data_IF_582991418771
#
_entry.id   IF_582991418771
#
_cell.length_a   1.000
_cell.length_b   1.000
_cell.length_c   1.000
_cell.angle_alpha   90.00
_cell.angle_beta   90.00
_cell.angle_gamma   90.00
#
_symmetry.space_group_name_H-M   'P 1'
#
loop_
_entity.id
_entity.type
_entity.pdbx_description
1 polymer ?
#
# COMPACT_ATOMS: atom_id res chain seq x y z
N UNK A 1 4.82 -7.81 -19.94
CA UNK A 1 5.14 -7.02 -19.23
C UNK A 1 3.84 -5.90 -18.10
N UNK A 2 3.49 -5.36 -18.51
CA UNK A 2 1.75 -5.14 -18.66
C UNK A 2 0.84 -5.90 -17.22
N UNK A 3 0.73 -7.14 -17.55
CA UNK A 3 -0.02 -7.88 -16.98
C UNK A 3 0.82 -8.27 -15.69
N UNK A 4 2.07 -8.61 -15.63
CA UNK A 4 2.70 -8.70 -14.52
C UNK A 4 2.53 -7.97 -13.46
N UNK A 5 2.51 -6.38 -13.37
CA UNK A 5 2.41 -5.44 -12.91
C UNK A 5 1.31 -5.59 -12.17
N UNK A 6 -0.44 -6.34 -12.59
CA UNK A 6 -1.36 -6.53 -11.97
C UNK A 6 -1.60 -7.81 -11.43
N UNK A 7 -1.03 -8.74 -11.79
CA UNK A 7 -0.86 -10.04 -11.03
C UNK A 7 -0.25 -10.27 -9.80
N UNK A 8 0.58 -9.85 -9.78
CA UNK A 8 2.36 -10.02 -8.79
C UNK A 8 1.65 -9.33 -7.95
N UNK A 9 0.77 -7.84 -6.99
CA UNK A 9 0.00 -7.72 -5.91
C UNK A 9 -0.92 -8.49 -5.51
N UNK A 10 -1.32 -9.37 -6.21
CA UNK A 10 -2.32 -10.52 -6.34
C UNK A 10 -1.82 -11.21 -5.77
N UNK A 11 -0.98 -12.19 -6.16
CA UNK A 11 -0.30 -13.02 -5.97
C UNK A 11 0.27 -12.78 -4.45
N UNK A 12 1.25 -11.71 -4.16
CA UNK A 12 1.81 -11.58 -3.13
C UNK A 12 1.01 -11.26 -1.86
N UNK A 13 -0.68 -11.12 -2.09
CA UNK A 13 -1.55 -10.57 -1.03
C UNK A 13 -1.50 -12.07 -0.71
N UNK A 14 -1.73 -13.15 -1.54
CA UNK A 14 -1.90 -14.60 -1.01
C UNK A 14 -0.46 -15.47 -0.08
N UNK A 15 0.37 -14.72 -0.83
CA UNK A 15 1.94 -15.29 0.27
C UNK A 15 1.63 -14.76 1.70
N UNK A 16 1.26 -13.10 1.87
CA UNK A 16 1.19 -12.54 2.96
C UNK A 16 -0.23 -13.00 3.91
N UNK A 17 -1.11 -13.56 2.92
CA UNK A 17 -1.99 -14.29 4.15
C UNK A 17 -1.61 -15.87 4.22
N UNK A 18 -0.65 -15.89 3.62
CA UNK A 18 -0.33 -17.57 4.52
C UNK A 18 1.08 -17.21 5.28
N UNK A 19 1.55 -16.60 5.46
CA UNK A 19 2.54 -16.10 6.23
C UNK A 19 1.78 -15.37 7.43
N UNK A 20 0.79 -15.10 7.20
CA UNK A 20 0.33 -14.10 8.60
C UNK A 20 -0.33 -15.28 9.19
N UNK A 21 -0.48 -16.44 9.23
CA UNK A 21 -0.88 -17.49 9.59
C UNK A 21 0.07 -17.82 11.10
N UNK A 22 1.52 -17.48 11.28
CA UNK A 22 2.07 -16.85 12.40
C UNK A 22 1.90 -15.57 13.08
N UNK A 23 1.64 -15.62 14.40
CA UNK A 23 1.16 -14.18 14.91
C UNK A 23 2.08 -13.19 14.94
N UNK A 24 3.31 -14.01 15.19
CA UNK A 24 4.72 -13.08 15.20
C UNK A 24 4.78 -12.24 13.88
N UNK A 25 4.50 -12.79 12.39
CA UNK A 25 4.83 -12.77 10.98
C UNK A 25 3.24 -11.44 10.89
N UNK A 26 2.67 -11.78 11.58
CA UNK A 26 0.73 -11.31 10.90
C UNK A 26 1.43 -9.62 11.67
N UNK A 27 2.23 -9.26 13.07
CA UNK A 27 2.60 -7.76 13.96
C UNK A 27 3.21 -7.39 13.19
N UNK A 28 3.99 -7.54 12.67
CA UNK A 28 5.48 -7.66 12.12
C UNK A 28 4.61 -6.47 10.75
N UNK A 29 4.20 -7.28 10.14
CA UNK A 29 3.17 -6.94 8.69
C UNK A 29 2.35 -5.92 9.70
N UNK A 30 1.59 -5.92 10.27
CA UNK A 30 0.74 -4.31 10.66
C UNK A 30 1.66 -3.66 11.09
N UNK A 31 2.84 -3.70 11.49
CA UNK A 31 3.67 -2.83 11.93
C UNK A 31 4.54 -2.14 10.93
N UNK A 32 5.07 -2.82 10.34
CA UNK A 32 5.32 -2.12 8.81
C UNK A 32 4.39 -1.48 7.84
N UNK A 33 3.30 -2.20 7.95
CA UNK A 33 2.04 -1.24 7.18
C UNK A 33 1.34 0.14 7.57
N UNK A 34 1.52 0.25 9.10
CA UNK A 34 1.12 1.24 9.81
C UNK A 34 2.24 2.39 9.43
N UNK A 35 3.84 2.11 9.58
CA UNK A 35 4.84 2.89 9.55
C UNK A 35 4.93 3.62 8.26
N UNK A 36 4.76 2.50 6.63
CA UNK A 36 4.44 3.08 5.39
C UNK A 36 3.51 3.62 5.15
N UNK A 37 2.29 3.29 5.49
CA UNK A 37 1.00 4.50 5.33
C UNK A 37 1.33 5.79 6.10
N UNK A 38 2.09 6.14 7.10
CA UNK A 38 2.51 7.39 8.08
C UNK A 38 3.65 7.99 7.05
N UNK A 39 4.55 7.17 6.08
CA UNK A 39 5.66 7.79 5.12
C UNK A 39 5.07 8.34 4.13
N UNK A 40 4.05 7.65 3.37
CA UNK A 40 3.36 7.58 2.33
C UNK A 40 2.35 9.13 2.71
N UNK A 41 1.55 8.78 3.55
CA UNK A 41 1.12 9.92 4.06
C UNK A 41 2.21 11.69 4.18
N UNK A 42 2.88 11.51 4.85
CA UNK A 42 3.98 12.13 4.86
C UNK A 42 4.72 12.84 3.51
N UNK A 43 4.44 12.03 2.20
CA UNK A 43 5.41 12.16 1.20
C UNK A 43 3.78 13.42 0.17
N UNK A 44 2.58 12.87 0.85
CA UNK A 44 1.80 13.42 -0.22
C UNK A 44 1.40 14.67 0.41
N UNK A 45 1.55 14.65 1.83
CA UNK A 45 1.13 15.94 2.72
C UNK A 45 2.12 17.05 2.29
N UNK A 46 3.75 16.95 2.23
CA UNK A 46 4.63 17.57 1.95
C UNK A 46 4.81 18.24 0.26
N UNK A 47 3.97 17.20 -0.49
CA UNK A 47 3.78 17.76 -2.03
C UNK A 47 2.42 18.71 -2.23
N UNK A 48 1.62 18.19 -1.38
CA UNK A 48 0.29 18.94 -1.48
C UNK A 48 0.87 20.46 -1.05
N UNK A 49 1.24 20.51 -0.11
CA UNK A 49 1.97 21.82 0.61
C UNK A 49 2.73 22.39 -0.82
N UNK A 50 3.68 21.74 -0.97
CA UNK A 50 4.29 22.79 -1.70
C UNK A 50 3.32 23.47 -3.14
N UNK A 51 2.66 22.56 -3.46
CA UNK A 51 1.83 22.79 -4.50
C UNK A 51 0.53 24.30 -4.30
N UNK A 52 0.19 24.08 -2.83
CA UNK A 52 -0.89 25.12 -2.26
C UNK A 52 -0.01 26.43 -2.21
N UNK A 53 1.61 26.57 -1.33
CA UNK A 53 1.86 27.43 -1.30
C UNK A 53 3.16 28.21 -2.88
N UNK A 54 3.58 27.24 -3.58
CA UNK A 54 4.12 27.58 -4.74
C UNK A 54 3.44 28.33 -6.12
N UNK A 55 1.81 28.54 -6.01
CA UNK A 55 0.90 28.49 -6.91
C UNK A 55 1.49 27.32 -7.89
N UNK A 56 1.89 26.42 -7.62
CA UNK A 56 2.51 25.40 -8.42
C UNK A 56 1.19 24.86 -9.01
N UNK A 57 0.01 25.64 -9.66
CA UNK A 57 -1.28 25.03 -10.55
C UNK A 57 -0.66 23.96 -12.10
N UNK A 58 0.21 23.94 -12.13
CA UNK A 58 0.98 23.38 -13.59
C UNK A 58 0.75 21.42 -12.96
N UNK A 59 0.14 20.96 -13.83
CA UNK A 59 0.11 19.30 -13.67
C UNK A 59 1.31 18.38 -13.54
N UNK A 60 2.66 18.95 -13.82
CA UNK A 60 3.57 18.16 -13.36
C UNK A 60 4.04 18.24 -12.67
N UNK A 61 4.13 18.54 -11.09
CA UNK A 61 4.51 17.99 -9.84
C UNK A 61 3.85 16.90 -9.00
N UNK A 62 2.80 16.68 -9.87
CA UNK A 62 2.00 15.40 -9.62
C UNK A 62 2.70 14.27 -10.23
N UNK A 63 3.23 14.27 -11.09
CA UNK A 63 4.31 13.10 -12.01
C UNK A 63 5.57 12.59 -10.83
N UNK A 64 6.12 13.96 -10.66
CA UNK A 64 6.92 13.89 -9.62
C UNK A 64 7.30 12.56 -8.35
N UNK A 65 5.87 12.84 -7.54
CA UNK A 65 5.48 12.20 -6.83
C UNK A 65 5.37 10.49 -7.22
N UNK A 66 4.51 10.59 -8.12
CA UNK A 66 4.63 8.85 -8.94
C UNK A 66 5.86 8.38 -9.67
N UNK A 67 7.13 9.16 -9.40
CA UNK A 67 8.03 9.03 -10.14
C UNK A 67 8.98 8.87 -8.48
N UNK A 68 8.60 9.25 -7.20
CA UNK A 68 9.49 9.14 -6.23
C UNK A 68 9.40 7.43 -5.66
N UNK A 69 10.50 6.67 -5.56
CA UNK A 69 10.55 5.48 -5.49
C UNK A 69 9.98 5.06 -3.93
N UNK A 70 10.43 6.23 -2.98
CA UNK A 70 9.75 5.92 -1.87
C UNK A 70 7.96 5.94 -1.93
N UNK A 71 7.65 6.97 -2.98
CA UNK A 71 6.25 6.55 -3.06
C UNK A 71 5.76 5.55 -3.66
N UNK A 72 6.18 5.21 -4.55
CA UNK A 72 6.19 3.74 -5.40
C UNK A 72 6.35 2.78 -4.38
N UNK A 73 7.38 2.34 -3.72
CA UNK A 73 7.61 0.93 -2.56
C UNK A 73 6.60 1.08 -2.18
N UNK A 74 5.99 2.32 -0.67
CA UNK A 74 4.86 2.40 -0.07
C UNK A 74 3.68 2.37 -1.00
N UNK A 75 3.61 2.73 -1.71
CA UNK A 75 1.95 2.82 -2.70
C UNK A 75 1.71 1.33 -2.73
N UNK A 76 3.18 0.87 -3.00
CA UNK A 76 2.89 -1.09 -3.70
C UNK A 76 2.73 -1.82 -2.53
N UNK A 77 3.27 -1.18 -1.13
CA UNK A 77 3.36 -1.97 0.01
C UNK A 77 2.13 -2.21 0.73
N UNK A 78 1.41 -0.60 0.59
CA UNK A 78 -0.19 -0.86 0.90
C UNK A 78 -1.40 -1.18 0.35
N UNK A 79 -0.75 -1.20 -1.06
CA UNK A 79 -1.79 -1.63 -1.74
C UNK A 79 -1.67 -3.03 -2.22
N UNK A 80 -0.74 -3.65 -1.24
CA UNK A 80 -0.64 -5.64 -1.57
C UNK A 80 -1.04 -5.65 0.05
N UNK A 81 -1.22 -4.98 1.01
CA UNK A 81 -0.99 -5.53 2.03
C UNK A 81 -2.87 -5.34 2.90
N UNK A 82 -3.19 -4.34 1.74
CA UNK A 82 -4.60 -3.81 1.71
C UNK A 82 -5.38 -5.27 1.00
N UNK A 83 -4.90 -5.45 -0.02
CA UNK A 83 -5.63 -6.81 -0.56
C UNK A 83 -5.61 -8.09 0.35
N UNK A 84 -4.38 -7.88 1.09
CA UNK A 84 -4.31 -9.15 1.64
C UNK A 84 -5.38 -9.09 3.22
N UNK A 85 -5.15 -8.25 3.75
CA UNK A 85 -6.39 -7.81 4.37
C UNK A 85 -8.23 -7.92 4.27
N UNK A 86 -8.39 -7.28 3.16
CA UNK A 86 -9.16 -7.85 2.22
C UNK A 86 -9.68 -9.37 2.16
N UNK A 87 -8.66 -10.08 1.89
CA UNK A 87 -8.61 -11.42 1.40
C UNK A 87 -9.12 -12.07 2.63
N UNK A 88 -7.95 -11.40 3.76
CA UNK A 88 -8.01 -12.52 4.50
C UNK A 88 -9.69 -12.09 5.75
N UNK A 89 -10.16 -11.05 5.92
CA UNK A 89 -11.40 -10.30 5.91
C UNK A 89 -12.69 -11.49 5.23
N UNK A 90 -12.94 -11.46 3.75
CA UNK A 90 -13.26 -12.05 2.88
C UNK A 90 -13.41 -14.07 3.45
N UNK A 91 -12.40 -14.92 3.60
CA UNK A 91 -12.30 -15.96 4.12
C UNK A 91 -12.65 -16.17 5.33
N UNK A 92 -12.24 -14.98 6.59
CA UNK A 92 -12.63 -15.17 7.68
C UNK A 92 -14.05 -15.31 8.08
N UNK A 93 -14.90 -14.57 7.46
CA UNK A 93 -16.46 -14.35 7.14
C UNK A 93 -16.83 -15.79 6.44
N UNK A 94 -16.41 -16.30 5.91
CA UNK A 94 -17.16 -17.13 4.66
C UNK A 94 -16.96 -18.49 6.09
N UNK A 95 -15.39 -18.72 6.65
CA UNK A 95 -15.88 -19.75 7.24
C UNK A 95 -16.07 -19.46 8.92
N UNK A 96 -16.44 -18.09 8.99
CA UNK A 96 -17.54 -18.46 10.07
C UNK A 96 -18.71 -18.28 9.88
N UNK A 97 -19.68 -18.66 8.62
CA UNK A 97 -20.81 -18.60 8.30
C UNK A 97 -21.30 -17.04 8.44
N UNK A 98 -22.55 -16.86 6.97
CA UNK A 98 -22.91 -15.38 7.67
C UNK A 98 -24.53 -15.87 8.24
#
# INVERSE_FOLDING_TARGET
MKLLIGILPIALSFIFYLSAKQPKIAIVLHISAYLTLYVLGIIISINIYDVLIQDLVFMTSIHGILLNPFFLIAGAYIGTYTLYLLLSHIIMKIKNGA
#
